data_IF_383544020341
#
_entry.id   IF_383544020341
#
_cell.length_a   1.000
_cell.length_b   1.000
_cell.length_c   1.000
_cell.angle_alpha   90.00
_cell.angle_beta   90.00
_cell.angle_gamma   90.00
#
_symmetry.space_group_name_H-M   'P 1'
#
loop_
_entity.id
_entity.type
_entity.pdbx_description
1 polymer ?
#
# COMPACT_ATOMS: atom_id res chain seq x y z
N UNK A 1 -4.62 19.75 -11.49
CA UNK A 1 -3.32 19.03 -11.97
C UNK A 1 -3.32 17.83 -12.01
N UNK A 2 -3.13 16.93 -13.24
CA UNK A 2 -3.10 15.72 -13.51
C UNK A 2 -2.08 14.56 -12.61
N UNK A 3 -2.22 13.68 -11.83
CA UNK A 3 -1.22 12.91 -11.48
C UNK A 3 -0.28 11.90 -12.02
N UNK A 4 1.13 12.67 -11.99
CA UNK A 4 1.92 12.02 -12.86
C UNK A 4 1.95 10.36 -12.33
N UNK A 5 2.34 9.47 -14.01
CA UNK A 5 1.83 8.18 -13.33
C UNK A 5 3.14 7.55 -13.84
N UNK A 6 3.45 5.98 -14.04
CA UNK A 6 4.60 5.10 -14.48
C UNK A 6 4.43 4.92 -15.98
N UNK A 7 3.49 5.04 -16.41
CA UNK A 7 3.48 5.06 -17.26
C UNK A 7 3.94 6.24 -18.36
N UNK A 8 3.93 7.85 -17.77
CA UNK A 8 4.08 8.86 -18.11
C UNK A 8 5.85 9.37 -18.25
N UNK A 9 6.05 8.30 -17.12
CA UNK A 9 8.01 8.30 -16.59
C UNK A 9 8.63 7.60 -17.94
N UNK A 10 7.94 6.35 -18.36
CA UNK A 10 8.39 5.69 -19.13
C UNK A 10 8.23 6.16 -20.38
N UNK A 11 7.29 6.77 -20.60
CA UNK A 11 7.22 7.30 -22.18
C UNK A 11 8.07 8.57 -22.23
N UNK A 12 8.61 9.34 -21.08
CA UNK A 12 9.63 10.80 -21.29
C UNK A 12 10.73 9.78 -21.52
N UNK A 13 11.37 8.85 -20.62
CA UNK A 13 12.44 7.88 -20.65
C UNK A 13 12.60 7.29 -22.05
N UNK A 14 11.72 6.85 -22.42
CA UNK A 14 11.92 6.20 -23.74
C UNK A 14 12.25 7.33 -25.36
N UNK A 15 11.43 8.85 -24.93
CA UNK A 15 11.15 9.65 -26.09
C UNK A 15 13.21 10.10 -25.76
N UNK A 16 13.53 10.28 -24.82
CA UNK A 16 14.96 10.98 -25.08
C UNK A 16 15.56 9.77 -24.90
N UNK A 17 15.74 8.28 -25.07
CA UNK A 17 16.37 7.82 -25.41
C UNK A 17 16.55 7.35 -26.77
N UNK A 18 15.57 7.42 -27.49
CA UNK A 18 15.19 7.31 -28.92
C UNK A 18 15.88 8.43 -29.95
N UNK A 19 15.53 9.63 -29.23
CA UNK A 19 16.03 10.83 -30.00
C UNK A 19 18.01 11.45 -29.70
N UNK A 20 18.40 10.51 -28.83
CA UNK A 20 19.73 11.11 -28.15
C UNK A 20 19.54 12.25 -27.68
N UNK A 21 18.42 12.83 -26.86
CA UNK A 21 18.76 14.45 -26.47
C UNK A 21 17.25 14.91 -26.96
N UNK A 22 16.27 15.30 -26.06
CA UNK A 22 14.84 16.00 -26.20
C UNK A 22 14.81 17.38 -25.51
N UNK A 23 14.57 18.32 -26.36
CA UNK A 23 13.85 19.57 -25.57
C UNK A 23 12.60 19.76 -25.06
N UNK A 24 12.25 20.60 -24.19
CA UNK A 24 10.67 20.62 -23.79
C UNK A 24 9.94 20.42 -24.98
N UNK A 25 9.93 21.33 -26.25
CA UNK A 25 9.51 21.87 -27.22
C UNK A 25 9.01 20.11 -27.86
N UNK A 26 9.97 18.95 -28.28
CA UNK A 26 10.36 17.97 -28.27
C UNK A 26 9.27 16.98 -27.87
N UNK A 27 9.40 17.29 -26.31
CA UNK A 27 8.17 16.73 -25.59
C UNK A 27 7.19 17.33 -25.62
N UNK A 28 6.69 18.34 -25.79
CA UNK A 28 5.35 18.79 -25.81
C UNK A 28 4.50 18.43 -27.42
N UNK A 29 5.41 18.23 -28.13
CA UNK A 29 5.07 17.86 -29.47
C UNK A 29 4.74 16.28 -29.73
N UNK A 30 5.59 15.47 -29.10
CA UNK A 30 5.36 14.05 -29.11
C UNK A 30 4.35 13.24 -27.98
N UNK A 31 4.26 13.97 -26.79
CA UNK A 31 3.45 13.61 -25.77
C UNK A 31 1.99 14.34 -25.94
N UNK A 32 1.65 15.36 -26.80
CA UNK A 32 0.60 16.32 -27.16
C UNK A 32 -0.42 16.50 -25.72
N UNK A 33 0.83 17.21 -24.92
CA UNK A 33 0.58 17.85 -23.69
C UNK A 33 0.95 19.73 -24.31
N UNK A 34 1.13 20.59 -23.15
CA UNK A 34 1.80 21.78 -22.75
C UNK A 34 2.58 21.65 -22.74
N UNK A 35 3.33 23.00 -22.78
CA UNK A 35 4.98 23.12 -22.38
C UNK A 35 5.15 23.18 -21.01
N UNK A 36 4.25 23.75 -20.56
CA UNK A 36 3.89 23.71 -18.70
C UNK A 36 4.09 22.44 -17.97
N UNK A 37 3.53 21.27 -18.55
CA UNK A 37 3.46 20.11 -18.23
C UNK A 37 4.89 19.40 -18.53
N UNK A 38 4.88 19.26 -20.16
CA UNK A 38 6.11 19.27 -20.87
C UNK A 38 7.31 19.09 -19.47
N UNK A 39 7.35 20.63 -19.12
CA UNK A 39 8.61 20.61 -18.44
C UNK A 39 8.34 20.46 -17.14
N UNK A 40 7.35 20.12 -16.90
CA UNK A 40 7.05 19.48 -14.95
C UNK A 40 7.61 17.77 -15.32
N UNK A 41 7.07 17.19 -16.50
CA UNK A 41 7.55 15.81 -16.37
C UNK A 41 8.99 15.45 -16.79
N UNK A 42 9.43 15.99 -17.21
CA UNK A 42 11.18 16.30 -17.45
C UNK A 42 11.83 17.00 -16.11
N UNK A 43 11.50 17.64 -15.68
CA UNK A 43 11.84 17.65 -14.47
C UNK A 43 11.80 16.83 -13.08
N UNK A 44 10.58 16.10 -13.11
CA UNK A 44 10.33 15.01 -12.06
C UNK A 44 10.97 14.16 -12.60
N UNK A 45 11.64 13.60 -14.15
CA UNK A 45 12.20 12.76 -14.29
C UNK A 45 13.73 12.88 -14.12
N UNK A 46 14.11 13.98 -14.09
CA UNK A 46 16.03 14.85 -13.86
C UNK A 46 15.58 14.30 -12.16
N UNK A 47 14.66 15.23 -11.37
CA UNK A 47 14.94 14.78 -9.99
C UNK A 47 14.92 13.24 -9.76
N UNK A 48 14.30 12.51 -10.33
CA UNK A 48 14.50 10.61 -9.96
C UNK A 48 15.63 10.36 -10.69
N UNK A 49 16.66 11.41 -10.96
CA UNK A 49 17.65 10.74 -12.03
C UNK A 49 18.05 9.83 -13.29
N UNK A 50 16.31 10.19 -13.41
CA UNK A 50 16.28 9.07 -14.99
C UNK A 50 16.75 9.68 -16.16
N UNK A 51 16.77 11.07 -16.26
CA UNK A 51 17.20 11.80 -17.22
C UNK A 51 18.23 12.77 -16.61
N UNK A 52 19.29 13.90 -17.65
CA UNK A 52 19.80 14.56 -17.15
C UNK A 52 19.95 15.63 -17.93
N UNK A 53 19.69 17.12 -17.82
CA UNK A 53 19.72 18.01 -18.23
C UNK A 53 20.83 18.85 -18.67
N UNK A 54 21.65 18.86 -19.95
CA UNK A 54 22.78 19.99 -21.04
C UNK A 54 22.21 20.68 -21.68
N UNK A 55 22.03 21.71 -21.12
CA UNK A 55 21.83 23.30 -21.89
C UNK A 55 20.09 22.59 -22.05
N UNK A 56 19.53 23.04 -22.95
CA UNK A 56 18.19 22.95 -23.04
C UNK A 56 17.96 21.59 -23.91
N UNK A 57 18.79 20.41 -23.54
CA UNK A 57 18.77 19.17 -23.94
C UNK A 57 18.63 17.76 -23.02
N UNK A 58 17.90 17.62 -22.82
CA UNK A 58 17.41 16.34 -21.70
C UNK A 58 17.96 15.00 -22.62
N UNK A 59 19.40 13.80 -21.68
CA UNK A 59 20.10 12.92 -22.06
C UNK A 59 19.16 12.00 -21.19
N UNK A 60 19.13 10.49 -21.58
CA UNK A 60 19.00 9.71 -20.68
C UNK A 60 20.47 9.14 -19.42
N UNK A 61 20.39 8.80 -18.49
CA UNK A 61 21.01 8.22 -17.57
C UNK A 61 21.39 6.81 -17.02
N UNK A 62 22.19 5.79 -17.10
CA UNK A 62 22.52 4.57 -16.94
C UNK A 62 21.14 4.02 -16.04
N UNK A 63 20.74 4.63 -14.88
CA UNK A 63 19.57 4.60 -14.45
C UNK A 63 18.19 4.74 -14.86
N UNK A 64 18.12 5.49 -16.08
CA UNK A 64 16.89 5.82 -16.58
C UNK A 64 16.87 4.31 -17.93
N UNK A 65 17.83 4.17 -18.40
CA UNK A 65 17.98 3.19 -18.87
C UNK A 65 17.59 1.85 -18.64
N UNK A 66 18.16 1.52 -17.03
CA UNK A 66 17.75 0.33 -16.59
C UNK A 66 16.14 0.48 -16.14
N UNK A 67 15.87 1.47 -15.75
CA UNK A 67 14.48 1.59 -15.34
C UNK A 67 13.38 1.29 -16.54
N UNK A 68 13.85 2.05 -17.48
CA UNK A 68 13.25 1.45 -18.79
C UNK A 68 12.93 -0.19 -19.28
N UNK A 69 14.10 -0.70 -19.16
CA UNK A 69 14.22 -2.13 -19.81
C UNK A 69 13.46 -3.03 -18.69
N UNK A 70 13.71 -2.79 -17.15
CA UNK A 70 12.73 -3.32 -16.14
C UNK A 70 11.48 -3.16 -16.55
N UNK A 71 11.16 -1.88 -16.60
CA UNK A 71 9.63 -1.72 -17.40
C UNK A 71 8.87 -2.72 -18.44
N UNK A 72 10.01 -2.62 -20.02
CA UNK A 72 9.41 -3.38 -20.42
C UNK A 72 9.47 -4.54 -19.84
N UNK A 73 10.52 -5.68 -19.68
CA UNK A 73 10.21 -6.87 -19.08
C UNK A 73 9.49 -7.14 -18.42
N UNK A 74 8.65 -6.20 -17.67
CA UNK A 74 7.53 -6.44 -16.61
C UNK A 74 8.53 -7.18 -15.50
N UNK A 75 9.92 -6.85 -15.22
CA UNK A 75 10.69 -6.77 -13.99
C UNK A 75 10.29 -5.95 -12.90
N UNK A 76 9.50 -6.45 -12.10
CA UNK A 76 9.29 -6.03 -11.32
C UNK A 76 9.52 -5.22 -10.18
N UNK A 77 10.76 -6.36 -9.32
CA UNK A 77 12.01 -6.46 -8.55
C UNK A 77 12.79 -5.46 -9.03
N UNK A 78 13.10 -5.56 -10.19
CA UNK A 78 14.43 -4.43 -10.89
C UNK A 78 13.96 -2.90 -10.90
N UNK A 79 12.90 -2.94 -11.37
CA UNK A 79 12.05 -2.00 -10.99
C UNK A 79 11.82 -0.98 -10.17
N UNK A 80 11.79 -1.75 -8.78
CA UNK A 80 11.56 -1.77 -7.53
C UNK A 80 12.83 -1.07 -7.03
N UNK A 81 13.70 -1.59 -7.11
CA UNK A 81 15.56 -1.48 -7.08
C UNK A 81 15.69 -0.34 -7.87
N UNK A 82 15.64 0.23 -8.98
CA UNK A 82 15.96 1.23 -9.36
C UNK A 82 15.13 2.50 -9.27
N UNK A 83 13.69 2.47 -8.56
CA UNK A 83 12.93 3.10 -8.05
C UNK A 83 13.70 3.35 -6.40
N UNK A 84 14.02 2.84 -5.53
CA UNK A 84 14.50 3.11 -4.22
C UNK A 84 16.03 4.08 -4.50
N UNK A 85 16.48 4.47 -5.42
CA UNK A 85 17.54 4.87 -5.82
C UNK A 85 17.09 6.90 -5.64
N UNK A 86 15.74 6.56 -6.09
CA UNK A 86 14.64 7.95 -5.70
C UNK A 86 14.40 8.20 -4.21
N UNK A 87 14.77 9.17 -3.34
CA UNK A 87 14.67 9.36 -2.10
C UNK A 87 13.58 9.63 -1.82
N UNK A 88 12.22 10.17 -2.36
CA UNK A 88 11.16 10.03 -1.88
C UNK A 88 10.36 8.91 -1.60
N UNK A 89 10.57 8.38 -2.82
CA UNK A 89 10.25 6.51 -2.70
C UNK A 89 11.20 5.77 -1.64
N UNK A 90 11.93 5.66 -1.44
CA UNK A 90 12.82 4.66 -0.55
C UNK A 90 12.48 5.09 1.01
N UNK A 91 12.14 6.45 0.96
CA UNK A 91 11.63 7.19 2.41
C UNK A 91 10.08 6.54 2.81
N UNK A 92 9.18 6.92 1.70
CA UNK A 92 7.81 6.26 2.06
C UNK A 92 7.97 4.82 2.30
N UNK A 93 8.66 3.93 1.24
CA UNK A 93 8.59 2.27 1.27
C UNK A 93 9.05 2.08 2.65
N UNK A 94 9.95 2.61 3.33
CA UNK A 94 10.95 2.06 4.58
C UNK A 94 10.06 2.14 5.70
N UNK A 95 8.75 3.25 5.35
CA UNK A 95 7.84 4.08 6.80
C UNK A 95 6.84 2.87 6.23
N UNK A 96 6.35 2.40 5.47
CA UNK A 96 5.26 1.70 5.16
C UNK A 96 5.71 0.22 5.28
N UNK A 97 7.00 -0.15 5.43
CA UNK A 97 7.95 -1.57 6.06
C UNK A 97 7.89 -1.49 7.39
N UNK A 98 7.98 -0.35 7.98
CA UNK A 98 7.85 -0.78 9.78
C UNK A 98 6.64 -0.79 10.35
N UNK A 99 5.89 -0.17 9.98
CA UNK A 99 4.23 0.53 10.48
C UNK A 99 3.19 0.77 9.33
N UNK A 100 1.79 0.71 9.85
CA UNK A 100 0.86 1.26 9.29
C UNK A 100 0.87 2.89 9.53
N UNK A 101 0.65 3.64 8.44
CA UNK A 101 0.15 4.67 8.38
C UNK A 101 -0.84 5.45 7.17
N UNK A 102 -1.43 6.32 7.72
CA UNK A 102 -2.11 7.12 6.64
C UNK A 102 -1.79 8.13 5.63
N UNK A 103 -2.04 8.70 4.95
CA UNK A 103 -1.55 9.77 3.87
C UNK A 103 -1.22 10.93 4.64
N UNK A 104 -2.40 11.45 5.59
CA UNK A 104 -1.84 12.40 6.40
C UNK A 104 -0.39 12.32 7.39
N UNK A 105 -0.12 10.99 7.64
CA UNK A 105 1.15 10.89 9.00
C UNK A 105 2.39 10.39 8.11
N UNK A 106 1.75 10.21 6.42
CA UNK A 106 3.33 10.29 5.52
C UNK A 106 3.47 11.38 5.21
N UNK A 107 2.72 12.26 4.75
CA UNK A 107 3.00 13.84 4.71
C UNK A 107 4.09 14.49 5.42
N UNK A 108 3.59 14.20 6.94
CA UNK A 108 3.85 14.92 7.89
C UNK A 108 5.37 14.26 8.63
N UNK A 109 5.81 12.65 8.23
CA UNK A 109 6.86 12.06 8.10
C UNK A 109 7.40 12.39 7.02
N UNK A 110 7.59 12.78 5.78
CA UNK A 110 8.26 12.97 4.74
C UNK A 110 8.21 14.25 4.35
N UNK A 111 7.77 15.20 4.63
CA UNK A 111 7.54 16.89 4.26
C UNK A 111 7.25 16.74 2.57
N UNK A 112 6.39 15.53 2.28
CA UNK A 112 6.24 15.30 1.01
C UNK A 112 4.41 16.32 1.03
N UNK A 113 4.22 16.20 -0.14
CA UNK A 113 2.91 16.86 -0.70
C UNK A 113 2.06 15.53 -0.97
N UNK A 114 0.47 15.93 -0.68
CA UNK A 114 0.09 14.73 -0.61
C UNK A 114 0.09 14.20 -2.38
N UNK A 115 -0.04 15.07 -3.39
CA UNK A 115 -0.17 14.71 -4.54
C UNK A 115 1.38 13.23 -4.75
N UNK A 116 2.62 13.68 -4.50
CA UNK A 116 3.62 13.29 -4.12
C UNK A 116 3.88 11.99 -3.42
N UNK A 117 2.53 12.01 -2.23
CA UNK A 117 2.71 10.90 -1.32
C UNK A 117 1.99 9.53 -2.18
N UNK A 118 0.64 10.25 -3.11
CA UNK A 118 0.12 9.50 -3.57
C UNK A 118 0.49 8.80 -4.67
N UNK A 119 1.41 9.55 -5.42
CA UNK A 119 2.16 9.32 -7.42
C UNK A 119 3.13 8.19 -6.61
N UNK A 120 3.85 7.96 -5.43
CA UNK A 120 4.75 7.37 -4.88
C UNK A 120 4.14 6.01 -3.92
N UNK A 121 2.99 6.33 -3.85
CA UNK A 121 2.16 4.96 -3.35
C UNK A 121 1.28 4.01 -4.11
N UNK A 122 1.31 4.66 -5.47
CA UNK A 122 1.18 3.90 -7.17
C UNK A 122 2.04 3.65 -7.50
N UNK A 123 3.47 4.13 -7.49
CA UNK A 123 4.47 3.31 -7.66
C UNK A 123 4.77 2.06 -7.03
N UNK A 124 4.67 2.30 -5.97
CA UNK A 124 4.75 0.81 -5.25
C UNK A 124 3.57 -0.13 -4.90
N UNK A 125 2.46 0.41 -5.63
CA UNK A 125 1.41 -0.74 -5.81
C UNK A 125 1.84 -1.50 -7.59
N UNK A 126 2.50 -1.26 -8.14
CA UNK A 126 3.19 -1.16 -9.47
C UNK A 126 4.16 -2.34 -9.09
N UNK A 127 5.06 -2.04 -8.08
CA UNK A 127 6.33 -2.74 -7.72
C UNK A 127 6.48 -3.62 -6.71
N UNK A 128 5.63 -3.45 -6.19
CA UNK A 128 5.37 -4.37 -4.52
C UNK A 128 3.45 -4.99 -4.30
N UNK A 129 3.66 -6.51 -4.73
CA UNK A 129 2.55 -6.98 -4.54
C UNK A 129 2.29 -7.14 -3.27
N UNK A 130 3.10 -6.57 -2.05
CA UNK A 130 2.65 -6.94 -1.06
C UNK A 130 2.23 -5.62 -0.25
N UNK A 131 1.88 -4.61 -1.28
CA UNK A 131 1.18 -3.28 -1.13
C UNK A 131 -0.54 -3.76 -0.07
N UNK A 132 -0.65 -2.76 1.25
CA UNK A 132 -1.47 -3.14 1.53
C UNK A 132 -2.44 -2.21 1.93
N UNK A 133 -3.86 -1.72 1.40
CA UNK A 133 -4.67 -0.65 2.08
C UNK A 133 -5.85 -0.93 3.04
N UNK A 134 -5.85 -0.78 3.96
CA UNK A 134 -6.94 -1.06 5.05
C UNK A 134 -7.33 -0.04 5.44
N UNK A 135 -8.64 0.38 5.57
CA UNK A 135 -8.96 2.08 5.81
C UNK A 135 -8.32 3.20 5.33
N UNK A 136 -7.93 3.82 6.17
CA UNK A 136 -7.13 4.97 6.01
C UNK A 136 -5.81 4.38 6.07
N UNK A 137 -5.00 3.62 5.73
CA UNK A 137 -3.99 3.08 6.38
C UNK A 137 -3.41 2.16 5.39
N UNK A 138 -2.15 2.55 5.24
CA UNK A 138 -1.17 1.70 4.05
C UNK A 138 0.01 0.98 4.96
N UNK A 139 0.48 -0.06 4.64
CA UNK A 139 1.78 -0.73 5.14
C UNK A 139 2.00 -1.73 3.78
N UNK A 140 3.40 -1.98 3.92
CA UNK A 140 3.84 -3.43 3.53
C UNK A 140 3.40 -5.34 4.46
N UNK A 141 2.55 -5.71 4.33
CA UNK A 141 2.43 -7.24 4.75
C UNK A 141 3.58 -7.74 4.89
N UNK A 142 3.90 -8.15 6.04
CA UNK A 142 5.00 -9.23 7.36
C UNK A 142 4.90 -10.51 6.22
N UNK A 143 6.28 -11.04 5.52
CA UNK A 143 6.54 -12.05 5.08
C UNK A 143 6.07 -13.33 5.73
N UNK A 144 6.50 -13.27 7.43
CA UNK A 144 5.74 -14.17 8.62
C UNK A 144 4.95 -13.44 9.11
N UNK A 145 4.02 -14.68 9.11
CA UNK A 145 2.63 -14.45 10.33
C UNK A 145 3.49 -14.65 11.42
N UNK A 146 2.64 -13.84 12.65
CA UNK A 146 2.82 -13.56 13.73
C UNK A 146 2.89 -14.43 14.75
N UNK A 147 3.60 -14.33 15.63
CA UNK A 147 3.54 -15.96 17.22
C UNK A 147 1.84 -15.91 17.29
N UNK A 148 1.11 -16.95 17.39
CA UNK A 148 -0.41 -17.26 18.30
C UNK A 148 -0.45 -16.49 19.23
N UNK A 149 0.59 -16.39 20.39
CA UNK A 149 0.07 -15.59 21.24
C UNK A 149 0.34 -14.19 21.44
N UNK A 150 0.83 -13.57 20.33
CA UNK A 150 1.14 -12.13 19.72
C UNK A 150 -0.06 -11.84 19.12
N UNK A 151 0.00 -12.61 18.15
CA UNK A 151 -1.73 -12.33 17.19
C UNK A 151 -3.07 -12.28 18.61
N UNK A 152 -2.73 -13.16 19.36
CA UNK A 152 -4.27 -13.18 20.47
C UNK A 152 -3.98 -11.70 21.44
N UNK A 153 -2.67 -11.58 21.50
CA UNK A 153 -2.85 -10.48 22.54
C UNK A 153 -3.30 -8.93 22.10
N UNK A 154 -2.53 -8.86 20.61
CA UNK A 154 -3.45 -7.83 19.79
C UNK A 154 -4.91 -7.85 19.36
N UNK A 155 -5.27 -8.88 19.46
CA UNK A 155 -6.72 -9.18 19.28
C UNK A 155 -7.43 -8.72 20.47
N UNK A 156 -6.95 -9.51 21.16
CA UNK A 156 -7.77 -8.78 22.73
C UNK A 156 -7.30 -7.29 23.41
N UNK A 157 -6.04 -6.90 23.02
CA UNK A 157 -6.16 -5.30 23.07
C UNK A 157 -7.49 -4.54 22.18
N UNK A 158 -7.51 -4.83 20.54
CA UNK A 158 -8.39 -3.56 19.89
C UNK A 158 -9.60 -4.76 20.20
N UNK A 159 -9.87 -5.67 20.53
CA UNK A 159 -10.98 -6.10 21.06
C UNK A 159 -11.98 -4.98 22.17
N UNK A 160 -11.21 -5.14 23.12
CA UNK A 160 -11.41 -4.61 24.42
C UNK A 160 -11.52 -3.07 24.37
N UNK A 161 -10.04 -2.26 23.15
CA UNK A 161 -11.11 -0.94 22.90
C UNK A 161 -11.55 -0.59 22.33
N UNK A 162 -12.16 -1.40 21.30
CA UNK A 162 -13.67 -1.22 20.48
C UNK A 162 -15.13 -1.71 21.69
N UNK A 163 -14.75 -2.46 22.34
CA UNK A 163 -16.17 -2.77 23.52
C UNK A 163 -16.12 -1.55 24.69
N UNK A 164 -15.63 -0.89 25.03
CA UNK A 164 -15.17 0.28 25.85
C UNK A 164 -15.27 1.63 25.06
N UNK A 165 -15.26 1.60 23.68
CA UNK A 165 -16.13 2.61 23.23
C UNK A 165 -17.26 3.10 22.67
N UNK A 166 -18.07 1.65 23.06
CA UNK A 166 -19.66 1.78 22.90
C UNK A 166 -20.23 3.63 23.80
N UNK A 167 -20.27 4.27 22.69
CA UNK A 167 -21.40 5.37 23.57
C UNK A 167 -22.62 4.53 24.43
N UNK A 168 -22.85 5.37 25.39
CA UNK A 168 -23.42 4.82 26.57
C UNK A 168 -23.23 3.84 27.64
N UNK A 169 -22.15 3.89 28.05
CA UNK A 169 -21.22 2.79 28.70
C UNK A 169 -21.71 1.40 28.99
N UNK A 170 -22.69 1.01 28.31
CA UNK A 170 -22.44 -0.55 28.12
C UNK A 170 -21.27 -1.21 27.36
N UNK A 171 -20.35 -1.67 27.75
CA UNK A 171 -19.67 -2.73 26.98
C UNK A 171 -20.77 -3.74 26.10
N UNK A 172 -20.13 -3.64 24.89
CA UNK A 172 -20.59 -4.68 23.84
C UNK A 172 -20.03 -5.81 23.93
N UNK A 173 -20.52 -6.72 24.31
CA UNK A 173 -19.67 -7.81 24.60
C UNK A 173 -19.75 -8.64 22.99
N UNK A 174 -20.08 -8.01 21.81
CA UNK A 174 -20.30 -8.29 20.14
C UNK A 174 -19.52 -7.49 19.83
N UNK A 175 -18.74 -7.61 19.13
CA UNK A 175 -18.19 -6.56 18.10
C UNK A 175 -17.81 -7.44 17.14
N UNK A 176 -18.21 -6.64 15.69
CA UNK A 176 -17.88 -6.98 14.44
C UNK A 176 -16.81 -7.34 14.13
N UNK A 177 -16.77 -8.88 13.83
CA UNK A 177 -15.43 -9.11 13.13
C UNK A 177 -14.67 -8.04 12.16
N UNK A 178 -15.29 -7.58 11.51
CA UNK A 178 -14.47 -6.60 10.19
C UNK A 178 -14.04 -5.38 10.55
N UNK A 179 -14.83 -5.10 11.85
CA UNK A 179 -13.82 -3.97 12.72
C UNK A 179 -12.54 -3.97 13.61
N UNK A 180 -12.50 -5.35 14.29
CA UNK A 180 -11.85 -5.82 15.19
C UNK A 180 -10.29 -6.24 13.89
N UNK A 181 -10.28 -6.76 12.87
CA UNK A 181 -10.15 -7.31 12.02
C UNK A 181 -8.78 -6.36 11.15
N UNK A 182 -9.81 -5.02 10.52
CA UNK A 182 -9.25 -4.07 10.09
C UNK A 182 -8.54 -3.31 10.71
N UNK A 183 -8.47 -3.16 12.43
CA UNK A 183 -7.09 -2.83 13.24
C UNK A 183 -6.14 -4.04 14.03
N UNK A 184 -6.60 -4.77 13.73
CA UNK A 184 -5.39 -5.98 14.42
C UNK A 184 -4.83 -6.15 12.58
N UNK A 185 -5.49 -6.17 11.68
CA UNK A 185 -4.48 -6.27 10.60
C UNK A 185 -3.56 -5.07 10.47
N UNK A 186 -3.84 -3.92 10.60
CA UNK A 186 -3.17 -2.46 10.93
C UNK A 186 -1.92 -2.59 11.47
N UNK A 187 -2.02 -2.84 12.60
CA UNK A 187 -1.21 -3.22 14.10
C UNK A 187 0.14 -4.25 13.83
N UNK A 188 -0.23 -5.60 13.23
CA UNK A 188 0.55 -6.39 12.93
C UNK A 188 1.19 -6.56 11.12
N UNK A 189 0.54 -6.09 10.48
CA UNK A 189 0.79 -5.77 8.83
C UNK A 189 0.02 -7.02 8.35
N UNK A 190 -1.13 -7.63 8.28
CA UNK A 190 -1.29 -8.55 7.66
C UNK A 190 -2.74 -8.24 6.58
N UNK A 191 -2.42 -9.44 5.80
CA UNK A 191 -3.67 -8.98 4.88
C UNK A 191 -4.87 -9.99 5.57
N UNK A 192 -5.88 -9.61 5.24
CA UNK A 192 -7.16 -10.06 5.54
C UNK A 192 -7.29 -11.78 5.51
N UNK A 193 -7.09 -12.60 4.55
CA UNK A 193 -6.41 -13.78 3.91
C UNK A 193 -5.41 -14.31 5.52
N UNK A 194 -4.28 -13.53 5.80
CA UNK A 194 -3.55 -13.85 6.77
C UNK A 194 -4.26 -14.15 8.34
N UNK A 195 -5.23 -12.69 8.54
CA UNK A 195 -5.86 -12.69 9.65
C UNK A 195 -6.55 -13.37 10.10
N UNK A 196 -7.41 -14.31 8.87
CA UNK A 196 -8.24 -15.30 8.98
C UNK A 196 -7.35 -16.56 9.37
N UNK A 197 -6.43 -16.60 8.76
CA UNK A 197 -5.62 -18.02 9.18
C UNK A 197 -5.16 -17.44 10.30
N UNK A 198 -4.53 -16.73 11.18
CA UNK A 198 -4.25 -16.70 12.47
C UNK A 198 -5.98 -17.00 13.20
N UNK A 199 -7.05 -16.44 13.08
CA UNK A 199 -8.20 -16.59 13.78
C UNK A 199 -8.79 -17.66 13.76
N UNK A 200 -8.56 -18.23 12.50
CA UNK A 200 -8.56 -20.24 12.62
C UNK A 200 -7.75 -21.14 13.49
N UNK A 201 -6.71 -20.67 13.13
CA UNK A 201 -5.46 -21.42 14.40
C UNK A 201 -5.74 -20.94 16.04
N UNK A 202 -6.29 -19.89 15.83
CA UNK A 202 -6.51 -19.53 17.77
C UNK A 202 -7.71 -20.16 18.17
N UNK A 203 -8.73 -20.21 17.01
CA UNK A 203 -9.89 -20.48 17.41
C UNK A 203 -9.48 -22.55 17.60
N UNK A 204 -8.81 -23.27 16.81
CA UNK A 204 -8.34 -24.94 16.88
C UNK A 204 -7.06 -24.93 17.95
N UNK A 205 -6.46 -24.19 18.84
CA UNK A 205 -6.04 -23.84 19.90
C UNK A 205 -6.83 -23.94 21.57
N UNK A 206 -8.13 -24.05 21.36
CA UNK A 206 -9.41 -23.93 21.89
C UNK A 206 -9.02 -22.31 22.85
N UNK A 207 -8.65 -20.88 22.45
CA UNK A 207 -8.79 -20.04 23.05
C UNK A 207 -10.03 -19.72 22.97
N UNK A 208 -10.43 -18.82 23.92
CA UNK A 208 -11.97 -18.65 24.59
C UNK A 208 -12.60 -17.49 23.62
N UNK A 209 -12.72 -17.73 22.40
CA UNK A 209 -13.16 -17.19 21.36
C UNK A 209 -14.48 -17.63 20.61
N UNK A 210 -15.80 -16.45 20.95
CA UNK A 210 -16.72 -17.28 20.15
C UNK A 210 -17.10 -16.42 18.84
N UNK A 211 -17.12 -17.12 17.73
CA UNK A 211 -17.41 -16.30 16.47
C UNK A 211 -19.07 -16.59 16.44
N UNK A 212 -19.69 -15.56 15.93
CA UNK A 212 -21.27 -15.48 15.75
C UNK A 212 -21.47 -14.84 14.46
N UNK A 213 -22.24 -15.42 13.67
CA UNK A 213 -22.92 -14.89 12.50
C UNK A 213 -24.36 -14.70 12.28
N UNK A 214 -25.15 -13.89 11.81
CA UNK A 214 -26.42 -13.59 11.35
C UNK A 214 -26.80 -14.14 10.34
N UNK A 215 -27.30 -15.59 9.98
CA UNK A 215 -27.57 -16.18 8.87
C UNK A 215 -26.98 -17.29 8.62
N UNK A 216 -25.61 -17.20 9.18
CA UNK A 216 -24.89 -18.30 8.63
C UNK A 216 -24.80 -19.69 9.66
N UNK A 217 -23.78 -21.27 9.49
CA UNK A 217 -24.03 -21.64 10.17
C UNK A 217 -22.46 -21.80 11.04
N UNK A 218 -22.87 -21.98 12.12
CA UNK A 218 -21.55 -22.37 12.94
C UNK A 218 -19.94 -22.38 12.83
N UNK A 219 -20.08 -23.32 11.65
CA UNK A 219 -18.48 -23.78 11.05
C UNK A 219 -18.13 -22.16 10.05
N UNK A 220 -17.96 -21.36 10.60
CA UNK A 220 -17.66 -20.17 9.96
C UNK A 220 -16.41 -19.89 10.17
N UNK A 221 -15.32 -19.44 9.36
CA UNK A 221 -14.26 -18.36 10.22
C UNK A 221 -14.07 -17.52 8.84
N UNK A 222 -14.58 -15.98 9.10
CA UNK A 222 -14.53 -15.02 8.79
C UNK A 222 -13.25 -15.04 7.06
N UNK A 223 -13.41 -14.54 6.20
CA UNK A 223 -12.51 -14.74 5.08
C UNK A 223 -11.82 -15.37 4.79
N UNK A 224 -11.41 -16.66 5.51
CA UNK A 224 -11.03 -18.32 5.10
C UNK A 224 -11.56 -18.82 3.88
N UNK A 225 -13.02 -18.48 3.57
CA UNK A 225 -14.06 -19.43 3.19
C UNK A 225 -13.80 -18.53 1.78
N UNK A 226 -13.31 -18.42 0.83
CA UNK A 226 -13.62 -18.06 -0.51
C UNK A 226 -14.92 -17.98 -1.04
N UNK A 227 -15.80 -19.05 -0.72
CA UNK A 227 -17.09 -18.84 -1.15
C UNK A 227 -18.31 -17.56 -0.47
N UNK A 228 -17.88 -17.12 0.26
CA UNK A 228 -18.53 -16.40 1.34
C UNK A 228 -18.20 -14.84 0.88
N UNK A 229 -19.33 -14.04 0.49
CA UNK A 229 -19.68 -12.67 -0.23
C UNK A 229 -18.78 -12.10 0.77
N UNK A 230 -17.93 -11.17 0.33
CA UNK A 230 -17.68 -9.50 1.28
C UNK A 230 -18.37 -8.32 2.39
N UNK A 231 -20.01 -8.88 1.68
CA UNK A 231 -21.22 -8.51 2.31
C UNK A 231 -21.43 -8.82 3.43
N UNK A 232 -20.88 -9.98 3.61
CA UNK A 232 -21.84 -11.51 4.48
C UNK A 232 -21.10 -11.12 6.03
N UNK A 233 -19.21 -10.61 6.17
CA UNK A 233 -18.72 -10.13 6.91
C UNK A 233 -19.35 -9.22 7.92
N UNK A 234 -20.54 -8.12 7.32
CA UNK A 234 -21.17 -7.30 8.23
C UNK A 234 -21.84 -7.98 9.35
N UNK A 235 -22.36 -9.21 9.11
CA UNK A 235 -23.24 -10.13 10.14
C UNK A 235 -22.17 -10.85 11.20
N UNK A 236 -21.26 -10.49 11.14
CA UNK A 236 -20.62 -11.56 11.97
C UNK A 236 -19.38 -11.07 12.94
N UNK A 237 -19.50 -11.49 14.33
CA UNK A 237 -19.31 -11.11 15.27
C UNK A 237 -18.06 -11.81 16.14
N UNK A 238 -17.32 -10.99 16.69
CA UNK A 238 -16.70 -11.87 17.76
C UNK A 238 -16.74 -11.56 19.49
N UNK A 239 -17.01 -12.23 20.12
CA UNK A 239 -16.77 -11.98 21.87
C UNK A 239 -15.50 -12.90 22.09
N UNK A 240 -14.85 -11.99 23.21
CA UNK A 240 -13.62 -12.63 24.10
C UNK A 240 -14.12 -13.15 25.19
N UNK A 241 -14.18 -14.07 25.50
CA UNK A 241 -14.24 -14.33 27.47
C UNK A 241 -13.04 -14.44 27.65
N UNK A 242 -12.93 -14.09 29.44
CA UNK A 242 -12.08 -13.43 30.15
C UNK A 242 -12.10 -15.24 30.43
#
# INVERSE_FOLDING_TARGET
>A
MRPFTLGRLVDVVRLVRAFRGVSVEDVEEAMMINKDRATELLKQAEEMKLIKRDGELYYSTGLGNAFFEAYNRGDRAKLDEVLNEYPPYFAVKSIISQKSVSIEELRSLTNLTEVAVEMILRLLQYTCDNLCFMGEKVFLSVKDLPKLNEFYSVLKKVYFELSRSSQWGCSNSFIRVDKVAVLVCQELRLTMDDFSTMLDKLIESGARVDLHSEGMSYAFVPFANRRIKPSSFKRCFICLRE
#
